data_IF_835644348490
#
_entry.id   IF_835644348490
#
_cell.length_a   1.000
_cell.length_b   1.000
_cell.length_c   1.000
_cell.angle_alpha   90.00
_cell.angle_beta   90.00
_cell.angle_gamma   90.00
#
_symmetry.space_group_name_H-M   'P 1'
#
loop_
_entity.id
_entity.type
_entity.pdbx_description
1 polymer ?
#
# COMPACT_ATOMS: atom_id res chain seq x y z
N UNK A 1 -25.16 11.98 7.77
CA UNK A 1 -25.02 11.28 6.56
C UNK A 1 -24.33 10.70 5.58
N UNK A 2 -24.84 12.10 4.69
CA UNK A 2 -23.98 12.15 3.61
C UNK A 2 -22.44 12.70 3.67
N UNK A 3 -21.86 13.34 4.59
CA UNK A 3 -20.44 13.30 5.03
C UNK A 3 -19.64 11.84 5.04
N UNK A 4 -20.12 11.13 5.98
CA UNK A 4 -19.60 9.80 6.17
C UNK A 4 -19.38 8.93 5.08
N UNK A 5 -21.10 9.11 4.16
CA UNK A 5 -20.58 8.16 2.55
C UNK A 5 -19.38 8.84 1.66
N UNK A 6 -19.18 9.92 2.33
CA UNK A 6 -18.75 10.66 1.38
C UNK A 6 -17.02 9.92 1.46
N UNK A 7 -16.53 10.32 2.67
CA UNK A 7 -15.37 9.99 3.16
C UNK A 7 -15.33 8.76 3.20
N UNK A 8 -16.24 7.45 3.48
CA UNK A 8 -16.35 6.11 3.33
C UNK A 8 -16.23 5.55 1.57
N UNK A 9 -17.06 6.70 0.63
CA UNK A 9 -16.35 6.09 -0.59
C UNK A 9 -14.60 6.71 -1.38
N UNK A 10 -14.31 8.01 -0.61
CA UNK A 10 -13.23 8.36 -0.81
C UNK A 10 -12.36 7.13 -0.63
N UNK A 11 -12.54 6.64 0.44
CA UNK A 11 -11.62 5.62 1.31
C UNK A 11 -11.59 4.57 0.45
N UNK A 12 -12.73 4.01 0.06
CA UNK A 12 -12.68 3.04 -1.00
C UNK A 12 -12.22 3.32 -2.56
N UNK A 13 -12.50 3.92 -3.02
CA UNK A 13 -11.85 4.46 -4.28
C UNK A 13 -10.16 4.34 -4.05
N UNK A 14 -9.79 5.49 -3.56
CA UNK A 14 -8.41 5.42 -3.02
C UNK A 14 -7.74 4.34 -2.66
N UNK A 15 -8.03 3.29 -1.79
CA UNK A 15 -7.92 2.03 -1.33
C UNK A 15 -7.44 0.94 -1.98
N UNK A 16 -8.62 0.71 -3.23
CA UNK A 16 -8.75 -0.24 -3.62
C UNK A 16 -8.17 -0.21 -4.84
N UNK A 17 -7.68 1.37 -5.36
CA UNK A 17 -7.17 1.07 -6.91
C UNK A 17 -5.68 0.56 -6.93
N UNK A 18 -5.55 0.05 -7.58
CA UNK A 18 -4.03 -0.53 -8.10
C UNK A 18 -3.14 0.46 -7.37
N UNK A 19 -2.14 -0.17 -6.40
CA UNK A 19 -0.85 0.40 -6.11
C UNK A 19 0.41 -0.11 -5.49
N UNK A 20 1.55 0.11 -5.06
CA UNK A 20 2.69 -0.57 -4.64
C UNK A 20 2.28 -1.52 -3.61
N UNK A 21 1.74 -1.41 -2.33
CA UNK A 21 1.19 -1.70 -1.17
C UNK A 21 0.23 -2.84 -1.94
N UNK A 22 -0.81 -2.81 -2.64
CA UNK A 22 -1.75 -3.74 -3.15
C UNK A 22 -1.10 -4.53 -4.02
N UNK A 23 -0.27 -4.04 -5.00
CA UNK A 23 0.35 -5.61 -5.59
C UNK A 23 1.15 -6.09 -5.23
N UNK A 24 1.88 -5.95 -3.61
CA UNK A 24 2.90 -6.79 -2.84
C UNK A 24 1.74 -7.64 -1.90
N UNK A 25 0.62 -7.07 -1.75
CA UNK A 25 -0.24 -7.88 -1.05
C UNK A 25 -0.64 -8.96 -2.08
N UNK A 26 -0.88 -9.19 -3.10
CA UNK A 26 -1.64 -9.94 -4.24
C UNK A 26 -0.39 -11.07 -4.20
N UNK A 27 0.76 -10.47 -4.79
CA UNK A 27 2.14 -10.63 -4.81
C UNK A 27 2.44 -12.19 -3.73
N UNK A 28 2.12 -11.28 -2.33
CA UNK A 28 2.46 -11.78 -1.49
C UNK A 28 1.56 -13.14 -0.55
N UNK A 29 0.29 -13.24 -1.10
CA UNK A 29 -0.75 -14.09 -1.68
C UNK A 29 -0.87 -14.94 -2.72
N UNK A 30 -0.16 -14.66 -3.51
CA UNK A 30 -0.04 -15.76 -4.61
C UNK A 30 1.86 -17.03 -3.65
N UNK A 31 2.57 -16.27 -3.59
CA UNK A 31 3.53 -17.11 -3.11
C UNK A 31 3.49 -17.94 -1.37
N UNK A 32 2.83 -17.08 -1.00
CA UNK A 32 3.47 -16.89 0.62
C UNK A 32 1.60 -17.98 1.08
N UNK A 33 0.32 -17.18 0.22
CA UNK A 33 -0.96 -17.44 1.15
C UNK A 33 -1.52 -16.56 1.93
N UNK A 34 -3.09 -16.48 2.74
CA UNK A 34 -3.52 -15.86 3.16
C UNK A 34 -3.01 -15.00 4.43
N UNK A 35 -2.59 -16.06 4.96
CA UNK A 35 -2.15 -16.30 6.69
C UNK A 35 -1.11 -15.56 6.62
N UNK A 36 -0.13 -15.45 5.53
CA UNK A 36 1.11 -15.28 6.30
C UNK A 36 1.69 -13.53 5.39
N UNK A 37 0.01 -12.83 4.34
CA UNK A 37 0.13 -12.00 4.23
C UNK A 37 -0.04 -11.02 5.11
N UNK A 38 -1.29 -11.46 6.04
CA UNK A 38 -1.74 -10.53 7.53
C UNK A 38 -0.49 -9.58 8.22
N UNK A 39 0.72 -10.12 7.94
CA UNK A 39 1.53 -8.89 8.68
C UNK A 39 1.51 -7.93 7.40
N UNK A 40 1.68 -7.47 6.26
CA UNK A 40 2.12 -7.17 5.52
C UNK A 40 0.35 -6.26 5.42
N UNK A 41 -1.04 -6.49 5.51
CA UNK A 41 -1.76 -5.96 5.46
C UNK A 41 -1.90 -5.05 6.71
N UNK A 42 -1.49 -5.76 8.08
CA UNK A 42 -1.74 -5.10 9.37
C UNK A 42 -0.72 -3.49 9.64
N UNK A 43 0.45 -3.68 8.76
CA UNK A 43 1.39 -3.25 8.95
C UNK A 43 1.13 -1.95 7.92
N UNK A 44 0.61 -2.42 6.81
CA UNK A 44 0.29 -1.24 5.61
C UNK A 44 -0.84 -0.23 6.18
N UNK A 45 -1.85 -1.19 6.71
CA UNK A 45 -2.59 0.10 7.07
C UNK A 45 -2.32 0.79 8.71
N UNK A 46 -1.81 0.09 9.50
CA UNK A 46 -1.41 1.06 10.60
C UNK A 46 -0.27 2.44 9.64
N UNK A 47 0.69 1.35 8.72
CA UNK A 47 1.43 2.51 8.23
C UNK A 47 0.56 3.92 7.83
N UNK A 48 -0.40 3.50 7.11
CA UNK A 48 -1.81 4.44 6.19
C UNK A 48 -2.47 5.66 7.36
N UNK A 49 -2.90 4.83 8.19
CA UNK A 49 -3.79 5.81 9.31
C UNK A 49 -2.95 6.19 9.90
N UNK A 50 -1.50 6.00 10.36
CA UNK A 50 -0.36 7.07 11.10
C UNK A 50 -0.43 8.25 10.30
N UNK A 51 0.06 7.88 9.20
CA UNK A 51 0.15 9.32 7.82
C UNK A 51 -0.61 10.04 7.89
N UNK A 52 -1.91 9.88 7.59
CA UNK A 52 -3.22 10.54 7.84
C UNK A 52 -3.69 11.19 9.55
N UNK A 53 -3.33 10.82 10.22
CA UNK A 53 -3.65 10.92 11.52
C UNK A 53 -2.67 12.24 12.39
N UNK A 54 -1.47 12.02 11.35
CA UNK A 54 -0.40 12.76 11.40
C UNK A 54 -0.70 14.54 10.93
N UNK A 55 -1.30 14.78 9.46
CA UNK A 55 -1.20 15.37 8.76
C UNK A 55 -2.32 15.86 9.14
N UNK A 56 -3.70 15.14 9.64
CA UNK A 56 -4.58 15.92 10.66
C UNK A 56 -4.36 16.16 11.30
N UNK A 57 -3.82 16.00 12.23
CA UNK A 57 -3.28 16.41 13.55
C UNK A 57 -2.11 17.93 13.39
N UNK A 58 -2.28 18.08 12.06
CA UNK A 58 -1.35 19.54 11.99
C UNK A 58 0.23 19.46 10.84
N UNK A 59 0.46 18.37 10.81
CA UNK A 59 2.08 18.03 10.35
C UNK A 59 1.41 18.43 8.44
N UNK A 60 0.35 18.49 8.62
CA UNK A 60 0.17 19.48 7.19
C UNK A 60 0.53 20.68 6.99
N UNK A 61 0.36 21.18 7.72
CA UNK A 61 1.30 22.67 8.01
C UNK A 61 2.61 22.89 7.70
N UNK A 62 3.05 22.07 8.47
CA UNK A 62 4.55 21.64 8.29
C UNK A 62 5.01 21.49 6.87
N UNK A 63 4.18 20.34 6.00
CA UNK A 63 4.49 19.92 4.90
C UNK A 63 4.14 21.26 4.03
N UNK A 64 3.60 22.24 4.21
CA UNK A 64 3.36 23.32 3.51
C UNK A 64 4.45 24.73 3.62
N UNK A 65 5.33 24.37 4.50
CA UNK A 65 6.50 24.93 4.81
C UNK A 65 7.48 24.45 4.35
N UNK A 66 7.81 23.20 3.80
CA UNK A 66 8.28 22.02 3.43
C UNK A 66 8.28 21.66 1.97
N UNK A 67 8.37 22.65 1.19
CA UNK A 67 7.75 21.71 -0.22
C UNK A 67 8.57 20.84 -0.86
N UNK A 68 9.52 20.42 -0.75
CA UNK A 68 10.59 19.40 -1.37
C UNK A 68 10.06 17.70 -0.32
N UNK A 69 9.52 17.85 0.55
CA UNK A 69 9.66 16.74 1.75
C UNK A 69 8.96 15.41 0.87
N UNK A 70 7.70 15.94 0.22
CA UNK A 70 7.19 15.12 -0.88
C UNK A 70 7.61 14.63 -1.93
N UNK A 71 8.76 15.61 -2.54
CA UNK A 71 9.76 15.09 -3.57
C UNK A 71 10.57 14.48 -3.23
N UNK A 72 11.20 14.26 -1.61
CA UNK A 72 11.97 13.23 -1.08
C UNK A 72 11.47 12.33 -0.69
N UNK A 73 10.30 12.47 -0.18
CA UNK A 73 9.62 10.77 0.15
C UNK A 73 9.24 9.94 -1.22
N UNK A 74 8.90 10.71 -2.19
CA UNK A 74 9.00 10.30 -3.62
C UNK A 74 10.16 9.85 -4.06
N UNK A 75 11.39 10.31 -4.37
CA UNK A 75 12.92 9.67 -4.47
C UNK A 75 13.16 8.08 -3.61
N UNK A 76 13.17 8.54 -2.66
CA UNK A 76 13.36 7.75 -1.08
C UNK A 76 12.32 6.25 -1.55
N UNK A 77 10.89 6.65 -1.35
CA UNK A 77 10.34 5.80 -1.54
C UNK A 77 10.11 4.94 -2.97
N UNK A 78 10.40 5.65 -3.61
CA UNK A 78 10.33 4.65 -5.27
C UNK A 78 11.41 4.22 -5.55
N UNK A 79 13.20 4.28 -5.01
CA UNK A 79 13.92 3.84 -4.85
C UNK A 79 13.71 2.12 -4.05
N UNK A 80 13.04 2.69 -2.85
CA UNK A 80 12.91 1.19 -1.88
C UNK A 80 11.91 0.13 -2.74
N UNK A 81 10.65 1.10 -3.44
CA UNK A 81 9.61 0.24 -4.26
C UNK A 81 10.06 -0.60 -5.34
N UNK A 82 11.23 -0.13 -5.74
CA UNK A 82 11.58 -0.24 -7.10
C UNK A 82 12.31 -1.56 -6.60
N UNK A 83 13.31 -1.40 -5.40
CA UNK A 83 14.26 -2.61 -4.79
C UNK A 83 13.73 -3.75 -4.43
N UNK A 84 11.91 -3.72 -4.05
CA UNK A 84 11.23 -4.66 -3.64
C UNK A 84 10.80 -4.93 -4.97
N UNK A 85 10.14 -3.91 -6.44
CA UNK A 85 10.16 -4.87 -7.74
C UNK A 85 10.91 -6.08 -8.19
N UNK A 86 12.63 -5.47 -7.82
CA UNK A 86 13.47 -6.38 -8.23
C UNK A 86 13.86 -7.19 -7.31
N UNK A 87 13.10 -7.51 -6.18
CA UNK A 87 13.13 -8.80 -5.74
C UNK A 87 12.15 -9.56 -5.79
N UNK A 88 11.26 -8.99 -6.10
CA UNK A 88 9.26 -9.77 -6.61
C UNK A 88 10.25 -10.68 -7.93
N UNK A 89 10.72 -9.78 -8.65
CA UNK A 89 10.99 -10.24 -10.04
C UNK A 89 11.78 -11.31 -10.02
N UNK A 90 12.70 -11.57 -9.47
CA UNK A 90 13.90 -12.07 -9.47
C UNK A 90 13.83 -13.55 -8.14
N UNK A 91 12.04 -13.62 -7.64
CA UNK A 91 11.72 -14.77 -6.79
C UNK A 91 12.29 -16.15 -7.80
N UNK A 92 12.42 -16.69 -7.60
CA UNK A 92 13.04 -18.05 -8.03
C UNK A 92 11.58 -19.35 -7.48
N UNK A 93 10.82 -20.03 -8.00
CA UNK A 93 10.35 -21.26 -7.83
C UNK A 93 11.19 -22.07 -6.31
N UNK A 94 10.95 -22.24 -5.27
CA UNK A 94 11.62 -23.00 -4.53
C UNK A 94 11.51 -24.37 -4.63
N UNK A 95 12.49 -25.43 -4.90
CA UNK A 95 12.64 -26.50 -5.55
C UNK A 95 12.75 -27.53 -4.24
N UNK A 96 11.39 -27.84 -3.35
CA UNK A 96 11.15 -28.80 -2.34
C UNK A 96 10.12 -29.26 -2.18
N UNK A 97 10.14 -30.55 -1.95
CA UNK A 97 8.70 -31.29 -1.74
C UNK A 97 8.33 -30.97 -0.40
N UNK A 98 6.92 -31.09 -0.12
CA UNK A 98 6.57 -30.50 0.80
C UNK A 98 6.25 -28.99 1.28
N UNK A 99 5.33 -28.20 2.11
CA UNK A 99 4.97 -27.54 3.10
C UNK A 99 5.56 -26.18 2.88
N UNK A 100 6.90 -25.90 2.69
CA UNK A 100 7.29 -24.47 3.13
C UNK A 100 7.35 -23.23 1.54
N UNK A 101 6.92 -22.67 2.41
CA UNK A 101 6.78 -21.18 1.59
C UNK A 101 7.30 -20.83 0.58
N UNK A 102 7.52 -20.69 -0.92
CA UNK A 102 7.99 -20.56 -1.76
C UNK A 102 8.72 -19.15 -1.55
N UNK A 103 8.27 -18.19 -0.55
CA UNK A 103 8.91 -17.18 -0.48
C UNK A 103 8.70 -16.18 0.78
N UNK A 104 9.55 -15.45 1.35
CA UNK A 104 10.28 -14.37 2.25
C UNK A 104 8.58 -13.76 2.33
N UNK A 105 7.53 -13.56 3.38
CA UNK A 105 6.19 -12.83 3.09
C UNK A 105 6.40 -11.67 4.15
N UNK A 106 6.33 -10.27 3.56
CA UNK A 106 6.90 -9.42 4.55
C UNK A 106 6.50 -9.13 5.67
N UNK A 107 7.44 -8.59 6.54
CA UNK A 107 7.22 -8.49 7.78
C UNK A 107 5.76 -7.45 7.74
N UNK A 108 5.43 -7.15 9.74
CA UNK A 108 4.34 -5.76 9.97
C UNK A 108 5.60 -4.71 9.56
N UNK A 109 6.58 -4.50 10.06
CA UNK A 109 7.49 -2.95 9.78
C UNK A 109 7.67 -3.34 8.61
N UNK A 110 7.94 -3.88 7.44
CA UNK A 110 7.97 -3.97 6.00
C UNK A 110 6.61 -3.22 5.51
N UNK A 111 5.62 -4.11 5.69
CA UNK A 111 4.59 -3.71 5.22
C UNK A 111 4.02 -1.92 5.69
N UNK A 112 4.25 -1.59 7.08
CA UNK A 112 4.57 -0.01 7.15
C UNK A 112 5.26 0.45 7.22
N UNK A 113 6.53 0.59 6.57
CA UNK A 113 7.01 1.10 6.12
C UNK A 113 7.03 0.99 4.93
N UNK A 114 6.51 0.20 3.80
CA UNK A 114 6.18 0.13 2.27
C UNK A 114 5.25 1.06 2.27
N UNK A 115 4.05 1.33 3.07
CA UNK A 115 3.37 2.38 3.16
C UNK A 115 3.91 3.60 3.26
N UNK A 116 4.72 3.55 4.53
CA UNK A 116 5.24 5.76 4.50
C UNK A 116 5.64 5.53 3.58
N UNK A 117 6.86 4.83 2.60
CA UNK A 117 7.65 5.03 1.69
C UNK A 117 7.03 4.96 0.05
N UNK A 118 5.25 4.89 0.38
CA UNK A 118 4.54 4.95 -1.02
C UNK A 118 3.83 6.49 -1.16
N UNK A 119 4.05 7.28 -2.33
CA UNK A 119 3.94 8.37 -2.10
C UNK A 119 2.39 8.52 -2.16
N UNK A 120 1.63 7.84 -3.27
CA UNK A 120 0.54 7.29 -3.13
C UNK A 120 -0.48 7.70 -1.23
N UNK A 121 -0.27 7.08 -0.66
CA UNK A 121 -0.11 7.43 0.88
C UNK A 121 -0.40 8.86 1.08
N UNK A 122 0.81 9.60 1.38
CA UNK A 122 0.96 10.80 1.38
C UNK A 122 -0.55 11.55 0.61
N UNK A 123 -0.38 11.49 -0.64
CA UNK A 123 -1.30 12.03 -1.79
C UNK A 123 -2.56 11.71 -1.19
N UNK A 124 -3.08 10.92 -1.03
CA UNK A 124 -4.34 10.54 -0.32
C UNK A 124 -4.75 11.07 0.72
N UNK A 125 -3.84 11.10 1.77
CA UNK A 125 -3.78 11.61 3.09
C UNK A 125 -4.07 12.98 3.00
N UNK A 126 -3.23 13.93 1.89
CA UNK A 126 -3.24 15.03 1.95
C UNK A 126 -4.50 15.80 1.44
N UNK A 127 -5.12 14.71 0.32
CA UNK A 127 -6.80 15.15 -0.54
C UNK A 127 -7.35 14.66 0.65
N UNK A 128 -7.70 13.69 1.35
CA UNK A 128 -8.60 13.66 2.31
C UNK A 128 -8.55 14.61 3.32
N UNK A 129 -7.57 15.11 4.06
CA UNK A 129 -7.62 16.34 4.70
C UNK A 129 -7.79 17.54 4.65
N UNK A 130 -7.39 17.34 3.56
CA UNK A 130 -8.41 18.93 2.45
C UNK A 130 -9.46 19.20 2.10
N UNK A 131 -9.89 17.72 1.55
CA UNK A 131 -11.22 18.04 1.52
C UNK A 131 -12.46 17.88 2.33
N UNK A 132 -12.06 17.26 3.39
CA UNK A 132 -12.83 16.53 4.27
C UNK A 132 -12.62 17.47 5.87
N UNK A 133 -11.58 18.20 5.63
CA UNK A 133 -11.48 18.68 7.05
C UNK A 133 -11.08 20.51 6.81
N UNK A 134 -11.96 21.21 7.72
CA UNK A 134 -11.55 23.10 7.45
C UNK A 134 -9.88 23.19 8.60
N UNK A 135 -9.47 24.03 8.14
CA UNK A 135 -8.04 24.26 9.03
C UNK A 135 -8.46 25.18 10.18
N UNK A 136 -9.51 25.54 10.77
CA UNK A 136 -9.73 26.05 11.73
C UNK A 136 -10.36 25.37 12.46
N UNK A 137 -11.34 24.24 12.38
CA UNK A 137 -12.57 24.01 13.25
C UNK A 137 -12.18 22.52 13.40
N UNK A 138 -11.01 22.03 13.15
CA UNK A 138 -11.35 20.41 12.82
C UNK A 138 -11.16 20.00 14.33
N UNK A 139 -12.83 18.77 14.14
CA UNK A 139 -12.48 18.47 15.44
C UNK A 139 -11.65 16.98 15.73
N UNK A 140 -10.94 16.93 16.79
CA UNK A 140 -10.36 15.71 16.69
C UNK A 140 -11.39 14.61 16.82
N UNK A 141 -12.29 14.07 16.96
CA UNK A 141 -13.28 13.28 16.79
C UNK A 141 -13.53 13.03 15.40
N UNK A 142 -14.00 14.27 14.45
CA UNK A 142 -14.18 14.33 12.76
C UNK A 142 -13.15 13.23 12.41
N UNK A 143 -11.55 13.29 12.78
CA UNK A 143 -10.16 13.13 12.50
C UNK A 143 -10.15 10.94 13.06
N UNK A 144 -10.54 11.03 13.88
CA UNK A 144 -10.70 9.59 14.48
C UNK A 144 -11.38 8.87 13.59
N UNK A 145 -12.88 9.47 13.52
CA UNK A 145 -13.66 8.75 13.00
C UNK A 145 -13.29 8.86 11.66
N UNK A 146 -12.96 9.71 10.98
CA UNK A 146 -12.24 10.00 9.47
C UNK A 146 -10.90 8.42 9.33
N UNK A 147 -10.33 8.48 10.42
CA UNK A 147 -8.96 7.09 10.44
C UNK A 147 -9.95 6.06 10.87
N UNK A 148 -10.76 5.67 11.82
CA UNK A 148 -11.45 4.65 11.72
C UNK A 148 -11.91 4.10 10.55
N UNK A 149 -12.65 4.88 9.60
CA UNK A 149 -12.89 4.65 7.96
C UNK A 149 -12.34 4.01 7.50
N UNK A 150 -11.01 4.67 7.25
CA UNK A 150 -9.59 4.41 6.69
C UNK A 150 -9.10 3.59 7.20
N UNK A 151 -9.03 2.80 8.15
CA UNK A 151 -8.37 1.75 8.69
C UNK A 151 -9.09 0.45 8.55
N UNK A 152 -10.81 0.26 8.52
CA UNK A 152 -11.53 -0.51 8.30
C UNK A 152 -11.63 -0.79 6.39
N UNK A 153 -11.57 0.39 5.60
CA UNK A 153 -12.00 -0.17 4.45
C UNK A 153 -10.17 0.02 4.14
N UNK A 154 -8.93 0.13 4.37
CA UNK A 154 -7.81 0.05 3.95
C UNK A 154 -7.22 -1.72 4.30
N UNK A 155 -7.76 -1.96 5.43
CA UNK A 155 -7.35 -3.09 5.66
C UNK A 155 -8.47 -3.96 4.49
N UNK A 156 -9.31 -3.84 4.33
CA UNK A 156 -10.47 -4.29 3.60
C UNK A 156 -9.58 -4.90 1.95
N UNK A 157 -9.56 -3.82 2.10
CA UNK A 157 -9.07 -3.50 0.18
C UNK A 157 -7.21 -4.12 0.04
N UNK A 158 -6.62 -3.92 1.08
CA UNK A 158 -5.53 -4.80 0.72
C UNK A 158 -5.64 -6.08 1.00
N UNK A 159 -6.74 -6.89 1.78
CA UNK A 159 -6.98 -8.11 2.23
C UNK A 159 -7.87 -8.78 0.87
N UNK A 160 -8.30 -7.86 0.06
CA UNK A 160 -9.08 -8.50 -1.11
C UNK A 160 -8.36 -8.49 -2.10
N UNK A 161 -6.99 -7.61 -2.51
CA UNK A 161 -5.78 -8.07 -2.97
C UNK A 161 -5.37 -8.93 -2.74
N UNK A 162 -4.80 -9.09 -1.53
CA UNK A 162 -3.75 -10.40 -1.21
C UNK A 162 -4.99 -12.32 -1.83
N UNK A 163 -6.16 -11.91 -1.10
CA UNK A 163 -7.29 -13.01 -1.35
C UNK A 163 -7.30 -13.11 -3.51
N UNK A 164 -7.00 -12.16 -3.85
CA UNK A 164 -6.85 -12.43 -5.44
C UNK A 164 -5.39 -13.01 -5.68
N UNK A 165 -4.08 -12.87 -5.16
CA UNK A 165 -3.44 -13.53 -5.15
C UNK A 165 -3.32 -14.50 -4.23
N UNK A 166 -3.97 -15.14 -3.83
CA UNK A 166 -4.02 -16.56 -3.31
C UNK A 166 -5.36 -17.45 -4.22
N UNK A 167 -6.20 -16.49 -4.90
CA UNK A 167 -6.93 -17.46 -6.00
C UNK A 167 -5.88 -17.80 -7.28
N UNK A 168 -5.19 -16.81 -7.59
CA UNK A 168 -3.90 -16.96 -8.72
C UNK A 168 -3.05 -17.60 -8.43
N UNK A 169 -2.77 -18.40 -7.29
CA UNK A 169 -1.90 -19.34 -6.63
C UNK A 169 -2.31 -20.85 -7.32
N UNK A 170 -3.64 -20.82 -7.80
CA UNK A 170 -4.38 -22.37 -8.34
C UNK A 170 -3.76 -22.26 -9.52
N UNK A 171 -2.94 -21.09 -10.30
CA UNK A 171 -2.55 -21.18 -11.73
C UNK A 171 -0.78 -21.66 -11.77
N UNK A 172 -0.46 -21.22 -10.51
CA UNK A 172 0.93 -21.21 -10.32
C UNK A 172 1.68 -22.17 -10.33
N UNK A 173 1.27 -23.34 -10.86
CA UNK A 173 1.63 -25.00 -10.37
C UNK A 173 2.71 -25.00 -11.23
N UNK A 174 3.52 -24.71 -12.07
CA UNK A 174 3.72 -25.01 -13.21
C UNK A 174 4.97 -24.11 -12.79
N UNK A 175 6.45 -24.11 -12.80
CA UNK A 175 7.53 -22.86 -12.81
C UNK A 175 7.19 -22.14 -13.74
N UNK A 176 6.97 -22.45 -15.10
CA UNK A 176 7.16 -21.22 -15.95
C UNK A 176 6.09 -19.90 -15.42
N UNK A 177 4.74 -20.75 -15.35
CA UNK A 177 3.89 -19.31 -14.55
C UNK A 177 4.12 -18.82 -13.99
N UNK A 178 4.80 -19.49 -12.55
CA UNK A 178 5.31 -18.70 -11.61
C UNK A 178 6.27 -17.51 -11.71
N UNK A 179 7.07 -18.32 -12.64
CA UNK A 179 8.39 -17.03 -13.21
C UNK A 179 7.74 -16.01 -14.09
N UNK A 180 6.99 -15.82 -15.13
CA UNK A 180 6.16 -14.99 -15.21
C UNK A 180 4.94 -14.50 -14.44
N UNK A 181 4.48 -14.77 -13.63
CA UNK A 181 3.24 -14.13 -12.63
C UNK A 181 4.52 -13.02 -11.73
N UNK A 182 5.92 -13.74 -11.37
CA UNK A 182 6.78 -12.88 -10.40
C UNK A 182 7.22 -11.51 -11.15
N UNK A 183 7.76 -11.80 -12.17
CA UNK A 183 8.16 -10.80 -13.78
C UNK A 183 7.23 -9.95 -13.71
N UNK A 184 5.55 -10.03 -14.13
CA UNK A 184 4.99 -9.56 -14.42
C UNK A 184 4.51 -8.86 -13.11
N UNK A 185 4.29 -8.84 -11.93
CA UNK A 185 4.41 -8.33 -10.97
C UNK A 185 5.46 -7.18 -10.36
N UNK A 186 6.52 -7.63 -10.71
CA UNK A 186 7.85 -6.63 -10.04
C UNK A 186 7.54 -5.56 -11.46
N UNK A 187 7.47 -5.87 -12.73
CA UNK A 187 7.29 -4.57 -13.68
C UNK A 187 6.01 -3.79 -13.47
N UNK A 188 4.75 -4.50 -12.93
CA UNK A 188 3.79 -3.33 -13.10
C UNK A 188 4.07 -2.85 -11.72
N UNK A 189 5.11 -3.24 -10.59
CA UNK A 189 5.04 -2.50 -8.86
C UNK A 189 6.27 -1.47 -9.46
N UNK A 190 7.17 -1.67 -10.87
CA UNK A 190 8.25 -0.59 -11.25
C UNK A 190 7.91 0.42 -11.89
N UNK A 191 6.70 -0.24 -12.97
CA UNK A 191 6.16 0.44 -13.63
C UNK A 191 5.18 1.59 -13.08
N UNK A 192 4.71 1.49 -12.01
CA UNK A 192 3.92 2.46 -10.82
C UNK A 192 4.97 3.65 -10.38
N UNK A 193 6.02 3.01 -9.68
CA UNK A 193 6.89 3.56 -9.21
C UNK A 193 7.47 4.83 -10.41
N UNK A 194 7.72 4.24 -11.41
CA UNK A 194 8.42 5.27 -12.47
C UNK A 194 7.35 6.19 -13.20
N UNK A 195 5.94 6.13 -13.18
CA UNK A 195 5.03 7.05 -13.22
C UNK A 195 4.59 7.71 -12.16
N UNK A 196 5.04 8.14 -11.51
CA UNK A 196 5.07 8.41 -10.12
C UNK A 196 6.01 9.43 -10.27
N UNK A 197 7.68 8.93 -10.55
CA UNK A 197 8.53 10.02 -10.78
C UNK A 197 8.19 10.71 -12.17
N UNK A 198 7.65 10.58 -13.08
CA UNK A 198 7.48 11.45 -13.67
C UNK A 198 6.46 11.96 -13.75
N UNK A 199 5.17 11.74 -13.01
CA UNK A 199 4.53 12.95 -12.50
C UNK A 199 4.50 14.09 -11.73
N UNK A 200 5.57 13.87 -10.93
CA UNK A 200 6.04 14.48 -9.96
C UNK A 200 7.71 15.55 -10.44
N UNK A 201 8.03 15.35 -11.44
CA UNK A 201 9.09 16.28 -12.41
C UNK A 201 8.24 17.10 -13.37
#
# INVERSE_FOLDING_TARGET
MTQLIAMAVFAFVTSISPGPVNILATFTGANCGYVRTLPHITGATIGFVSILFLLGFGLSQVINEVPYLTEILTYIGGCFLLYLAYKVAMQNPMSGDGHEPKTRAPSLVQGMMCQWLNPKAWVVSLAGISVFFNSRDANIDELLLFCGIFFIVCYASISAWAVLGVTIRTVLDKPKHFKFFNLSMGLLLAITVLYTFFMSS
#
